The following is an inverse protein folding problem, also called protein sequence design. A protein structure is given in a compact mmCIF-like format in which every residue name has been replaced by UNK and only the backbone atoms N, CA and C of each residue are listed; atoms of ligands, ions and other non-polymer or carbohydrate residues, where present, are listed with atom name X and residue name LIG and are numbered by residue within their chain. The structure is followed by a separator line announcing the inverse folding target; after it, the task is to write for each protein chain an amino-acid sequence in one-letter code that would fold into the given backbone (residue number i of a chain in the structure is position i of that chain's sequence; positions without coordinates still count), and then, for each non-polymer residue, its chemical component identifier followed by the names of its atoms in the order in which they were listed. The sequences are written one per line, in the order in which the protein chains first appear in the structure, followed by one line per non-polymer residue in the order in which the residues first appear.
data_IF_348082993175
#
_entry.id   IF_348082993175
#
_cell.length_a   1.000
_cell.length_b   1.000
_cell.length_c   1.000
_cell.angle_alpha   90.00
_cell.angle_beta   90.00
_cell.angle_gamma   90.00
#
_symmetry.space_group_name_H-M   'P 1'
#
loop_
_entity.id
_entity.type
_entity.pdbx_description
1 polymer ?
#
# COMPACT_ATOMS: atom_id res chain seq x y z
N UNK A 1 -0.16 27.12 7.78
CA UNK A 1 -1.52 25.85 7.25
C UNK A 1 -0.65 24.52 7.72
N UNK A 2 -1.31 23.73 8.96
CA UNK A 2 -0.98 22.77 9.41
C UNK A 2 -1.92 21.66 8.12
N UNK A 3 -1.06 20.84 7.55
CA UNK A 3 -1.68 19.68 6.53
C UNK A 3 -2.59 19.05 7.59
N UNK A 4 -3.67 18.94 7.30
CA UNK A 4 -4.85 18.24 7.44
C UNK A 4 -4.46 16.17 7.21
N UNK A 5 -3.52 15.62 7.98
CA UNK A 5 -3.15 14.49 8.14
C UNK A 5 -4.54 13.40 7.81
N UNK A 6 -4.24 12.66 6.55
CA UNK A 6 -5.85 11.83 6.40
C UNK A 6 -5.35 10.87 7.25
N UNK A 7 -6.78 9.99 6.85
CA UNK A 7 -7.61 8.88 8.31
C UNK A 7 -6.55 7.79 8.08
N UNK A 8 -5.56 7.11 8.12
CA UNK A 8 -4.84 6.14 7.75
C UNK A 8 -3.79 5.59 8.50
N UNK A 9 -3.20 4.32 8.59
CA UNK A 9 -2.14 4.29 9.29
C UNK A 9 -1.16 4.83 9.02
N UNK A 10 -0.31 5.22 9.40
CA UNK A 10 0.81 6.34 8.96
C UNK A 10 1.65 5.24 8.82
N UNK A 11 2.67 6.32 7.89
CA UNK A 11 3.83 4.79 6.59
C UNK A 11 4.90 4.09 8.20
N UNK A 12 5.14 4.76 9.37
CA UNK A 12 5.64 3.33 10.00
C UNK A 12 4.51 2.27 10.23
N UNK A 13 3.51 2.56 10.66
CA UNK A 13 2.62 1.01 10.44
C UNK A 13 3.34 0.44 9.78
N UNK A 14 3.22 0.68 8.24
CA UNK A 14 3.19 0.20 7.31
C UNK A 14 4.53 -0.73 7.25
N UNK A 15 5.56 0.10 7.42
CA UNK A 15 6.80 -0.43 7.55
C UNK A 15 7.35 -1.24 8.45
N UNK A 16 6.56 -1.13 9.60
CA UNK A 16 6.98 -2.16 10.58
C UNK A 16 6.05 -3.74 10.28
N UNK A 17 4.91 -3.63 9.37
CA UNK A 17 4.76 -4.82 8.77
C UNK A 17 5.69 -5.56 7.83
N UNK A 18 6.04 -4.59 6.52
CA UNK A 18 7.10 -5.35 5.71
C UNK A 18 8.09 -5.73 6.36
N UNK A 19 8.67 -4.90 7.28
CA UNK A 19 9.79 -5.19 8.26
C UNK A 19 9.63 -6.43 8.81
N UNK A 20 8.27 -6.85 9.59
CA UNK A 20 7.85 -8.02 10.49
C UNK A 20 8.07 -8.98 9.38
N UNK A 21 7.07 -8.80 8.07
CA UNK A 21 6.93 -10.07 7.23
C UNK A 21 8.19 -10.34 6.54
N UNK A 22 9.23 -9.57 6.17
CA UNK A 22 10.58 -9.61 5.61
C UNK A 22 11.78 -10.23 6.35
N UNK A 23 11.07 -10.38 7.68
CA UNK A 23 12.26 -10.78 9.10
C UNK A 23 11.90 -11.58 9.33
N UNK A 24 10.57 -12.67 9.73
CA UNK A 24 9.82 -13.64 9.78
C UNK A 24 9.84 -15.08 8.95
N UNK A 25 9.96 -14.20 7.57
CA UNK A 25 9.94 -15.17 6.08
C UNK A 25 11.23 -14.79 5.09
N UNK A 26 11.73 -15.96 4.54
CA UNK A 26 12.52 -15.32 3.62
C UNK A 26 11.75 -15.50 2.10
N UNK A 27 12.29 -14.12 2.24
CA UNK A 27 11.30 -12.83 0.84
C UNK A 27 11.20 -13.74 -0.34
N UNK A 28 12.34 -15.01 -0.75
CA UNK A 28 11.70 -15.98 -2.15
C UNK A 28 10.63 -17.10 -1.79
N UNK A 29 10.05 -16.99 -0.46
CA UNK A 29 9.20 -18.49 -0.09
C UNK A 29 8.11 -17.48 -0.08
N UNK A 30 7.81 -15.94 -0.47
CA UNK A 30 6.92 -14.75 -0.67
C UNK A 30 6.59 -14.45 -1.91
N UNK A 31 7.18 -15.31 -2.26
CA UNK A 31 7.44 -14.78 -4.20
C UNK A 31 8.40 -13.50 -4.52
N UNK A 32 8.98 -12.83 -3.28
CA UNK A 32 9.60 -11.40 -3.34
C UNK A 32 11.50 -11.72 -3.90
N UNK A 33 11.68 -10.59 -4.72
CA UNK A 33 12.62 -10.68 -5.49
C UNK A 33 13.48 -9.72 -4.67
N UNK A 34 13.12 -8.34 -4.23
CA UNK A 34 13.40 -7.22 -4.24
C UNK A 34 12.70 -6.64 -2.94
N UNK A 35 13.54 -6.94 -2.32
CA UNK A 35 13.02 -6.15 -0.46
C UNK A 35 12.77 -5.06 -0.61
N UNK A 36 13.87 -4.27 -1.33
CA UNK A 36 13.78 -2.39 -1.17
C UNK A 36 12.44 -2.45 -1.91
N UNK A 37 12.03 -2.58 -3.11
CA UNK A 37 11.41 -2.51 -4.17
C UNK A 37 9.53 -3.28 -3.35
N UNK A 38 9.60 -3.87 -2.79
CA UNK A 38 8.63 -4.74 -1.63
C UNK A 38 8.38 -3.43 -0.79
N UNK A 39 9.18 -2.86 0.33
CA UNK A 39 9.22 -2.03 1.32
C UNK A 39 8.64 -0.97 0.41
N UNK A 40 8.81 -0.21 -0.44
CA UNK A 40 8.85 1.05 -0.79
C UNK A 40 7.39 1.02 -1.68
N UNK A 41 7.03 -0.31 -2.18
CA UNK A 41 5.34 -0.32 -2.37
C UNK A 41 4.61 -0.39 -1.74
N UNK A 42 5.10 -0.39 -0.34
CA UNK A 42 4.12 -0.01 0.53
C UNK A 42 3.51 0.96 1.80
N UNK A 43 4.64 1.95 0.45
CA UNK A 43 4.11 3.09 0.67
C UNK A 43 3.38 3.82 -0.41
N UNK A 44 3.72 3.34 -1.20
CA UNK A 44 3.08 4.03 -2.93
C UNK A 44 1.61 4.03 -2.91
N UNK A 45 0.79 3.80 -2.79
CA UNK A 45 -0.80 4.15 -2.07
C UNK A 45 -0.71 5.67 -1.69
N UNK A 46 -0.07 5.87 -0.90
CA UNK A 46 -0.05 7.23 -0.25
C UNK A 46 0.61 8.02 -0.58
N UNK A 47 1.44 8.23 -1.70
CA UNK A 47 2.71 9.16 -2.56
C UNK A 47 1.43 10.31 -2.82
N UNK A 48 0.21 9.79 -3.59
CA UNK A 48 -0.10 10.57 -4.31
C UNK A 48 -1.75 11.49 -3.69
N UNK A 49 -1.73 10.55 -2.44
CA UNK A 49 -2.80 11.01 -1.50
C UNK A 49 -2.74 12.94 -1.13
N UNK A 50 -1.72 13.19 -1.36
CA UNK A 50 -1.48 14.87 -1.34
C UNK A 50 -1.07 15.12 0.19
N UNK A 51 -0.64 14.37 0.79
CA UNK A 51 -0.38 14.54 2.81
C UNK A 51 0.56 14.09 3.40
N UNK A 52 1.60 12.73 2.52
CA UNK A 52 2.34 11.98 2.88
C UNK A 52 3.75 12.65 2.08
N UNK A 53 3.56 13.19 0.93
CA UNK A 53 5.23 13.57 0.21
C UNK A 53 4.49 15.10 0.22
N UNK A 54 5.56 15.91 0.85
CA UNK A 54 5.58 17.47 0.31
C UNK A 54 5.88 17.51 -1.51
N UNK A 55 4.48 18.74 -1.62
CA UNK A 55 4.68 18.67 -3.14
C UNK A 55 4.81 17.61 -3.99
N UNK A 56 4.01 16.57 -4.00
CA UNK A 56 4.16 15.77 -4.78
C UNK A 56 3.75 15.96 -6.49
N UNK A 57 4.01 15.13 -7.31
CA UNK A 57 4.41 15.80 -8.81
C UNK A 57 2.59 15.66 -9.51
N UNK A 58 1.72 15.05 -8.77
CA UNK A 58 0.53 14.79 -8.84
C UNK A 58 -0.18 14.51 -7.40
N UNK A 59 -1.67 14.98 -7.56
CA UNK A 59 -2.89 14.60 -6.02
C UNK A 59 -4.07 13.49 -6.84
N UNK A 60 -3.75 12.43 -6.85
CA UNK A 60 -5.42 11.59 -6.79
C UNK A 60 -6.05 11.35 -5.54
N UNK A 61 -7.40 11.23 -6.23
CA UNK A 61 -8.63 10.68 -5.13
C UNK A 61 -8.29 9.44 -4.41
N UNK A 62 -8.25 9.23 -2.80
CA UNK A 62 -8.15 8.43 -2.27
C UNK A 62 -8.50 7.01 -2.64
N UNK A 63 -9.92 7.49 -3.27
CA UNK A 63 -10.72 6.01 -3.67
C UNK A 63 -9.92 5.41 -4.89
N UNK A 64 -9.20 6.16 -5.84
CA UNK A 64 -8.35 5.79 -6.86
C UNK A 64 -7.39 5.25 -6.67
N UNK A 65 -6.29 5.63 -5.35
CA UNK A 65 -4.52 4.97 -4.72
C UNK A 65 -5.02 3.80 -3.93
N UNK A 66 -6.30 3.93 -3.31
CA UNK A 66 -6.81 2.42 -2.82
C UNK A 66 -7.45 1.85 -3.04
N UNK A 67 -8.65 1.61 -4.02
CA UNK A 67 -9.59 1.06 -4.64
C UNK A 67 -10.60 0.65 -3.69
N UNK A 68 -10.87 1.99 -2.74
CA UNK A 68 -12.12 2.07 -1.84
C UNK A 68 -13.22 3.23 -2.14
N UNK A 69 -14.41 3.14 -1.62
CA UNK A 69 -15.54 3.58 -2.29
C UNK A 69 -15.14 4.92 -0.96
N UNK A 70 -15.74 6.25 -1.63
CA UNK A 70 -16.11 7.65 -1.15
C UNK A 70 -16.65 7.53 0.33
N UNK A 71 -16.07 7.38 1.08
CA UNK A 71 -16.49 7.77 2.91
C UNK A 71 -15.88 8.35 4.25
N UNK A 72 -16.23 8.31 4.99
CA UNK A 72 -15.40 8.56 6.43
C UNK A 72 -14.36 7.51 6.41
N UNK A 73 -14.04 6.70 6.50
CA UNK A 73 -13.33 5.56 6.81
C UNK A 73 -13.23 4.55 5.88
N UNK A 74 -13.06 4.75 4.51
CA UNK A 74 -12.89 4.27 3.02
C UNK A 74 -12.12 2.84 3.36
N UNK A 75 -12.83 1.47 3.02
CA UNK A 75 -12.11 0.18 3.18
C UNK A 75 -11.68 -0.32 1.70
N UNK A 76 -10.35 -0.15 1.42
CA UNK A 76 -9.57 -1.02 0.33
C UNK A 76 -10.44 -2.11 -0.11
N UNK A 77 -10.64 -2.28 -1.42
CA UNK A 77 -10.78 -3.42 -2.16
C UNK A 77 -9.32 -4.23 -2.61
N UNK A 78 -8.37 -4.67 -1.32
CA UNK A 78 -7.22 -5.17 -1.75
C UNK A 78 -7.60 -6.53 -2.67
N UNK A 79 -8.64 -7.18 -2.53
CA UNK A 79 -8.85 -7.91 -3.82
C UNK A 79 -9.44 -7.51 -5.07
N UNK A 80 -9.57 -6.60 -5.54
CA UNK A 80 -9.64 -6.17 -6.64
C UNK A 80 -8.65 -5.27 -7.35
N UNK A 81 -7.70 -4.97 -6.47
CA UNK A 81 -6.04 -4.94 -6.90
C UNK A 81 -5.40 -5.71 -7.05
N UNK A 82 -5.61 -7.02 -5.78
CA UNK A 82 -5.06 -8.34 -5.96
C UNK A 82 -5.31 -9.53 -8.08
N UNK A 83 -6.70 -8.97 -8.18
CA UNK A 83 -7.45 -9.48 -8.98
C UNK A 83 -6.98 -8.97 -10.49
N UNK A 84 -6.61 -7.06 -10.44
CA UNK A 84 -6.22 -6.73 -11.61
C UNK A 84 -4.54 -6.73 -11.83
N UNK A 85 -4.35 -7.15 -10.42
CA UNK A 85 -2.46 -6.60 -10.80
C UNK A 85 -1.33 -7.65 -10.67
N UNK A 86 -2.01 -8.36 -9.71
CA UNK A 86 -1.03 -9.82 -9.44
C UNK A 86 -1.40 -11.08 -9.84
N UNK A 87 -2.78 -11.49 -10.19
CA UNK A 87 -3.34 -12.29 -10.65
C UNK A 87 -3.42 -12.74 -11.89
N UNK A 88 -3.21 -11.90 -13.17
CA UNK A 88 -3.35 -11.69 -14.35
C UNK A 88 -1.36 -12.05 -14.37
N UNK A 89 -0.52 -11.23 -13.80
CA UNK A 89 0.73 -11.52 -14.08
C UNK A 89 1.31 -12.93 -13.76
N UNK A 90 0.50 -13.90 -13.24
CA UNK A 90 0.82 -15.30 -12.67
C UNK A 90 1.14 -15.89 -13.83
N UNK A 91 -0.09 -15.97 -14.80
CA UNK A 91 -0.34 -16.32 -16.05
C UNK A 91 0.85 -16.30 -17.18
N UNK A 92 1.80 -15.29 -16.76
CA UNK A 92 2.48 -15.00 -17.86
C UNK A 92 3.83 -16.05 -17.26
N UNK A 93 4.70 -15.86 -18.90
CA UNK A 93 6.00 -16.76 -18.53
C UNK A 93 6.84 -15.86 -17.73
N UNK A 94 7.89 -16.49 -17.12
CA UNK A 94 9.35 -16.25 -16.11
C UNK A 94 10.14 -14.90 -16.80
N UNK A 95 10.05 -14.69 -18.06
CA UNK A 95 10.60 -14.35 -18.63
C UNK A 95 10.25 -12.88 -19.38
N UNK A 96 8.95 -12.48 -19.33
CA UNK A 96 8.50 -11.29 -19.86
C UNK A 96 9.02 -10.27 -18.41
N UNK A 97 8.90 -9.14 -19.12
CA UNK A 97 9.52 -7.96 -18.41
C UNK A 97 8.75 -7.55 -17.39
N UNK A 98 9.02 -6.86 -16.21
CA UNK A 98 8.32 -5.87 -15.54
C UNK A 98 8.10 -5.13 -16.00
N UNK A 99 6.60 -4.74 -15.97
CA UNK A 99 5.47 -3.97 -16.76
C UNK A 99 5.83 -2.79 -18.05
N UNK A 100 5.11 -2.74 -18.44
CA UNK A 100 5.52 -1.36 -19.95
C UNK A 100 5.83 -0.30 -19.32
N UNK A 101 6.73 0.20 -19.93
CA UNK A 101 7.21 1.77 -19.92
C UNK A 101 6.02 2.79 -20.06
N UNK A 102 5.16 2.23 -21.07
CA UNK A 102 4.14 3.00 -21.46
C UNK A 102 2.65 1.97 -21.72
N UNK A 103 1.19 2.34 -21.69
CA UNK A 103 0.44 1.68 -21.91
C UNK A 103 -0.53 2.17 -22.73
N UNK A 104 -0.82 2.02 -23.97
CA UNK A 104 -1.64 2.91 -25.09
C UNK A 104 -2.82 2.19 -24.48
N UNK A 105 -4.00 2.83 -24.38
CA UNK A 105 -5.26 2.74 -23.87
C UNK A 105 -6.01 2.74 -25.18
N UNK A 106 -7.19 2.03 -25.50
CA UNK A 106 -8.07 1.65 -26.66
C UNK A 106 -9.27 2.47 -26.07
N UNK A 107 -9.93 2.85 -26.86
CA UNK A 107 -11.60 4.00 -26.86
C UNK A 107 -11.87 3.15 -25.59
N UNK A 108 -12.74 3.14 -24.64
CA UNK A 108 -13.59 3.17 -23.66
C UNK A 108 -12.77 2.92 -22.29
N UNK A 109 -11.90 2.98 -22.37
CA UNK A 109 -11.05 2.91 -20.77
C UNK A 109 -10.70 4.13 -20.56
N UNK A 110 -11.48 4.97 -19.93
CA UNK A 110 -11.12 5.96 -18.63
C UNK A 110 -9.79 5.90 -18.17
N UNK A 111 -8.40 6.23 -18.60
CA UNK A 111 -7.09 6.42 -18.29
C UNK A 111 -7.01 8.01 -17.99
N UNK A 112 -7.33 8.55 -16.51
CA UNK A 112 -7.64 9.48 -15.96
C UNK A 112 -5.74 10.05 -15.99
N UNK A 113 -5.09 10.84 -16.74
CA UNK A 113 -3.80 10.73 -16.75
C UNK A 113 -3.82 12.35 -15.94
N UNK A 114 -4.03 12.58 -14.99
CA UNK A 114 -3.68 13.46 -14.04
C UNK A 114 -2.18 13.27 -13.37
N UNK A 115 -1.15 13.44 -14.38
CA UNK A 115 0.38 13.51 -14.20
C UNK A 115 0.84 12.50 -14.47
N UNK A 116 -0.01 11.77 -15.47
CA UNK A 116 0.93 10.70 -15.92
C UNK A 116 0.27 9.06 -15.22
N UNK A 117 -0.94 9.13 -14.27
CA UNK A 117 -1.47 7.76 -13.89
C UNK A 117 -2.40 7.14 -14.41
N UNK A 118 -2.67 5.97 -14.23
CA UNK A 118 -4.33 5.41 -14.69
C UNK A 118 -5.23 5.46 -13.51
N UNK A 119 -6.60 5.80 -14.13
CA UNK A 119 -7.58 5.82 -13.32
C UNK A 119 -8.31 4.76 -13.11
N UNK A 120 -8.68 4.11 -11.98
CA UNK A 120 -8.93 2.37 -12.12
C UNK A 120 -10.68 2.92 -12.15
N UNK A 121 -11.01 1.75 -13.39
CA UNK A 121 -12.45 1.54 -13.91
C UNK A 121 -12.93 1.31 -12.52
N UNK A 122 -14.36 1.70 -12.50
CA UNK A 122 -14.84 1.85 -11.23
C UNK A 122 -16.12 0.15 -11.37
N UNK A 123 -16.07 0.12 -12.61
CA UNK A 123 -16.91 -1.25 -12.78
C UNK A 123 -16.26 -2.74 -13.54
N UNK A 124 -16.85 -3.70 -12.69
CA UNK A 124 -16.19 -4.98 -13.24
C UNK A 124 -15.78 -5.30 -14.89
N UNK A 125 -16.43 -4.27 -15.64
CA UNK A 125 -16.40 -4.45 -17.36
C UNK A 125 -15.22 -4.07 -17.76
N UNK A 126 -14.69 -2.97 -16.88
CA UNK A 126 -13.86 -2.18 -17.10
C UNK A 126 -12.19 -2.44 -16.41
N UNK A 127 -12.80 -3.52 -15.20
CA UNK A 127 -11.24 -4.20 -15.13
C UNK A 127 -10.92 -5.27 -15.65
N UNK A 128 -12.16 -6.06 -15.64
CA UNK A 128 -11.33 -6.70 -17.42
C UNK A 128 -10.72 -6.12 -18.13
N UNK A 129 -11.58 -5.03 -18.75
CA UNK A 129 -10.49 -4.65 -20.45
C UNK A 129 -8.85 -3.85 -19.60
N UNK A 130 -8.78 -3.31 -18.38
CA UNK A 130 -7.65 -3.26 -17.51
C UNK A 130 -6.95 -4.42 -17.86
N UNK A 131 -7.02 -5.49 -17.65
CA UNK A 131 -6.79 -6.92 -16.70
C UNK A 131 -6.02 -7.18 -18.32
N UNK A 132 -7.46 -7.14 -19.63
CA UNK A 132 -6.84 -7.62 -20.70
C UNK A 132 -5.74 -6.94 -21.29
N UNK A 133 -6.24 -5.66 -21.05
CA UNK A 133 -4.90 -4.77 -21.36
C UNK A 133 -3.51 -4.79 -20.88
N UNK A 134 -3.22 -5.17 -19.90
CA UNK A 134 -2.33 -6.02 -19.42
C UNK A 134 -1.24 -7.14 -19.71
N UNK A 135 -2.83 -8.23 -19.70
CA UNK A 135 -2.10 -9.46 -20.31
C UNK A 135 -1.61 -9.47 -21.92
N UNK A 136 -2.56 -8.32 -22.46
CA UNK A 136 -1.85 -8.28 -23.88
C UNK A 136 -0.46 -7.12 -23.95
N UNK A 137 0.04 -6.36 -22.82
CA UNK A 137 1.37 -5.41 -22.87
C UNK A 137 2.38 -6.57 -22.70
N UNK A 138 2.54 -7.56 -21.79
CA UNK A 138 3.07 -8.43 -21.19
C UNK A 138 3.25 -8.05 -20.07
N UNK A 139 2.41 -7.44 -19.20
CA UNK A 139 2.86 -7.06 -17.48
C UNK A 139 3.09 -7.80 -17.15
N UNK A 140 3.80 -7.59 -16.22
CA UNK A 140 3.96 -8.75 -14.79
C UNK A 140 4.46 -7.94 -14.20
N UNK A 141 3.63 -8.75 -12.26
CA UNK A 141 3.72 -8.10 -11.26
C UNK A 141 5.24 -7.85 -10.75
N UNK A 142 5.59 -6.62 -10.05
CA UNK A 142 6.86 -6.08 -9.76
C UNK A 142 6.35 -6.44 -7.80
N UNK A 143 7.84 -5.93 -7.33
CA UNK A 143 7.72 -6.19 -6.10
C UNK A 143 7.54 -5.07 -5.38
N UNK A 144 7.41 -3.87 -6.41
CA UNK A 144 6.48 -2.31 -5.95
C UNK A 144 4.88 -2.84 -6.19
N UNK A 145 4.42 -3.69 -6.88
CA UNK A 145 3.29 -3.92 -6.67
C UNK A 145 2.66 -4.77 -5.60
N UNK A 146 3.19 -5.92 -5.56
CA UNK A 146 3.27 -6.37 -4.24
C UNK A 146 3.02 -5.92 -3.02
N UNK A 147 4.20 -4.62 -2.75
CA UNK A 147 4.28 -3.51 -2.12
C UNK A 147 3.12 -3.08 -1.88
N UNK A 148 2.50 -2.37 -2.87
CA UNK A 148 1.29 -1.52 -3.05
C UNK A 148 0.07 -2.70 -2.50
N UNK A 149 -0.08 -3.78 -2.92
CA UNK A 149 -1.27 -4.75 -2.26
C UNK A 149 -1.58 -4.74 -0.56
N UNK A 150 0.05 -4.88 -0.41
CA UNK A 150 0.01 -5.46 0.80
C UNK A 150 -0.29 -4.10 2.13
N UNK A 151 0.02 -2.83 1.26
CA UNK A 151 -0.50 -1.44 1.85
C UNK A 151 -2.13 -2.01 2.09
N UNK A 152 -2.66 -2.00 1.18
CA UNK A 152 -3.83 -1.64 0.87
C UNK A 152 -4.82 -2.91 1.94
N UNK A 153 -3.79 -4.13 1.61
CA UNK A 153 -4.69 -5.29 2.14
C UNK A 153 -4.38 -4.67 4.05
N UNK A 154 -3.54 -4.11 4.41
CA UNK A 154 -3.11 -3.45 5.76
C UNK A 154 -3.78 -2.69 6.34
N UNK A 155 -4.23 -1.45 5.28
CA UNK A 155 -5.39 -0.86 5.73
C UNK A 155 -7.02 -1.05 5.75
N UNK A 156 -7.17 -2.14 4.81
CA UNK A 156 -8.51 -3.17 4.68
C UNK A 156 -8.75 -3.47 6.39
N UNK A 157 -7.49 -3.97 6.29
CA UNK A 157 -8.04 -4.94 8.01
C UNK A 157 -8.20 -4.16 9.01
N UNK A 158 -7.27 -2.73 8.91
CA UNK A 158 -7.31 -1.76 10.24
C UNK A 158 -8.71 -1.19 10.15
N UNK A 159 -9.26 -0.88 8.54
CA UNK A 159 -10.54 -0.11 8.50
C UNK A 159 -11.76 -0.69 9.08
N UNK A 160 -11.89 -2.09 8.36
CA UNK A 160 -12.72 -3.07 8.84
C UNK A 160 -12.85 -3.31 10.16
N UNK A 161 -11.65 -3.59 11.50
CA UNK A 161 -11.67 -3.77 12.45
C UNK A 161 -12.07 -1.98 13.00
N UNK A 162 -11.76 -1.05 12.94
CA UNK A 162 -12.37 0.42 13.03
C UNK A 162 -14.00 0.44 12.65
N UNK A 163 -14.44 -0.15 11.95
CA UNK A 163 -16.16 -0.12 11.48
C UNK A 163 -16.66 -1.04 12.55
N UNK A 164 -15.84 -2.13 12.81
CA UNK A 164 -17.10 -3.20 13.75
C UNK A 164 -16.68 -2.43 15.08
N UNK A 165 -15.70 -1.68 15.90
CA UNK A 165 -15.09 -1.33 16.64
C UNK A 165 -16.14 0.18 16.92
N UNK A 166 -16.45 0.83 16.25
CA UNK A 166 -17.29 2.39 16.37
C UNK A 166 -18.73 1.38 16.42
N UNK A 167 -19.20 0.45 15.69
CA UNK A 167 -20.57 -0.01 15.73
C UNK A 167 -20.88 -0.86 17.40
N UNK A 168 -19.77 -1.56 17.77
CA UNK A 168 -19.89 -2.27 19.35
C UNK A 168 -20.01 -1.24 20.57
N UNK A 169 -18.94 -0.05 20.06
CA UNK A 169 -19.05 0.82 21.45
C UNK A 169 -19.48 2.32 21.00
N UNK A 170 -20.74 2.01 20.23
CA UNK A 170 -21.62 2.98 19.55
C UNK A 170 -20.52 4.75 19.48
N UNK A 171 -19.98 4.18 18.87
CA UNK A 171 -19.21 5.72 18.64
C UNK A 171 -19.62 6.31 17.37
N UNK A 172 -20.49 7.07 16.90
CA UNK A 172 -20.33 7.90 15.89
C UNK A 172 -19.25 8.31 15.08
N UNK A 173 -19.34 7.93 13.36
CA UNK A 173 -18.50 8.32 12.73
C UNK A 173 -18.15 10.05 12.10
N UNK A 174 -17.41 10.48 11.71
CA UNK A 174 -17.47 11.70 11.48
C UNK A 174 -16.07 12.32 12.03
N UNK A 175 -15.65 13.86 11.92
CA UNK A 175 -14.92 14.46 11.40
C UNK A 175 -13.74 14.06 12.98
N UNK A 176 -14.54 14.41 13.90
CA UNK A 176 -13.99 13.79 15.39
C UNK A 176 -13.17 12.91 15.48
N UNK A 177 -14.16 11.82 15.14
CA UNK A 177 -13.81 10.32 15.29
C UNK A 177 -12.42 10.05 14.50
N UNK A 178 -12.37 10.71 13.01
CA UNK A 178 -11.25 10.92 12.27
C UNK A 178 -10.05 11.07 12.89
N UNK A 179 -9.89 12.34 13.18
CA UNK A 179 -9.16 12.81 14.12
C UNK A 179 -8.41 12.14 14.97
N UNK A 180 -9.16 11.82 16.10
CA UNK A 180 -8.90 10.63 17.37
C UNK A 180 -8.28 9.33 16.87
N UNK A 181 -8.66 8.77 15.35
CA UNK A 181 -8.45 7.24 15.35
C UNK A 181 -6.79 7.30 14.87
N UNK A 182 -6.96 9.52 13.95
CA UNK A 182 -5.32 9.26 13.51
C UNK A 182 -4.20 9.05 14.30
N UNK A 183 -4.70 9.93 15.84
CA UNK A 183 -4.14 10.34 16.64
C UNK A 183 -3.67 9.05 17.36
N UNK A 184 -4.38 8.35 17.78
CA UNK A 184 -4.13 6.92 18.43
C UNK A 184 -3.38 6.07 17.51
N UNK A 185 -3.12 5.65 15.96
CA UNK A 185 -2.42 5.27 15.20
C UNK A 185 -1.00 5.99 14.58
N UNK A 186 -0.93 7.30 15.28
CA UNK A 186 0.59 7.84 15.50
C UNK A 186 1.14 7.68 16.42
N UNK A 187 0.56 7.20 17.56
CA UNK A 187 0.34 6.56 19.15
C UNK A 187 1.20 5.14 18.66
N UNK A 188 0.51 4.48 17.94
CA UNK A 188 0.46 2.78 17.99
C UNK A 188 2.19 2.82 16.61
N UNK A 189 1.89 3.79 15.93
CA UNK A 189 3.18 3.29 15.34
C UNK A 189 4.57 3.86 16.17
N UNK A 190 3.99 4.58 16.84
CA UNK A 190 5.63 5.10 17.44
C UNK A 190 6.16 3.99 18.64
N UNK A 191 5.28 3.03 19.08
CA UNK A 191 5.49 1.45 19.54
C UNK A 191 5.80 0.60 19.03
N UNK A 192 5.80 0.48 17.54
CA UNK A 192 6.37 -0.30 16.80
C UNK A 192 8.36 0.14 16.80
N UNK A 193 8.84 -1.34 17.11
CA UNK A 193 10.41 -0.79 16.09
C UNK A 193 10.83 -1.18 14.98
N UNK A 194 10.93 0.21 14.54
CA UNK A 194 11.59 0.30 12.91
C UNK A 194 12.49 0.49 12.59
N UNK A 195 13.23 -0.32 12.13
CA UNK A 195 15.14 0.05 11.30
C UNK A 195 15.11 -0.21 9.85
N UNK A 196 13.98 -0.39 9.16
CA UNK A 196 14.42 -1.12 7.49
C UNK A 196 14.11 0.19 7.19
N UNK A 197 15.32 0.46 6.47
CA UNK A 197 15.34 1.62 5.30
C UNK A 197 15.31 1.14 4.04
N UNK A 198 14.70 2.06 3.19
CA UNK A 198 14.90 2.65 1.83
C UNK A 198 15.41 3.03 0.48
N UNK A 199 16.51 2.30 -0.27
CA UNK A 199 17.40 3.23 -0.90
C UNK A 199 16.49 3.45 -2.31
N UNK A 200 16.69 4.84 -2.97
CA UNK A 200 16.30 5.24 -4.18
C UNK A 200 16.93 4.70 -5.55
N UNK A 201 17.13 3.01 -6.29
CA UNK A 201 17.88 2.76 -6.86
C UNK A 201 17.38 2.60 -8.19
N UNK A 202 18.37 2.66 -9.35
CA UNK A 202 17.95 2.70 -10.67
C UNK A 202 16.73 1.84 -10.87
N UNK A 203 16.71 0.60 -10.35
CA UNK A 203 15.75 -0.43 -10.22
C UNK A 203 14.23 -0.30 -9.68
N UNK A 204 14.59 0.15 -8.38
CA UNK A 204 13.33 0.60 -7.99
C UNK A 204 12.99 1.76 -8.51
N UNK A 205 13.65 2.50 -9.49
CA UNK A 205 12.89 3.61 -9.97
C UNK A 205 12.15 3.30 -11.01
N UNK A 206 12.90 2.27 -11.68
CA UNK A 206 11.77 2.09 -13.31
C UNK A 206 11.04 0.74 -12.97
N UNK A 207 10.75 0.30 -11.74
CA UNK A 207 9.49 -0.73 -11.26
C UNK A 207 8.55 0.50 -11.38
N UNK A 208 8.81 1.40 -10.22
CA UNK A 208 7.86 2.47 -10.10
C UNK A 208 7.44 2.97 -10.97
N UNK A 209 7.92 3.39 -11.89
CA UNK A 209 7.49 4.12 -13.38
C UNK A 209 6.58 3.18 -14.27
N UNK A 210 6.96 2.03 -13.96
CA UNK A 210 6.35 1.11 -15.12
C UNK A 210 4.97 0.64 -13.98
N UNK A 211 4.65 0.95 -12.62
CA UNK A 211 3.58 0.16 -12.38
C UNK A 211 1.97 1.22 -12.66
N UNK A 212 1.45 1.01 -13.77
CA UNK A 212 0.30 1.40 -14.65
C UNK A 212 -0.53 2.53 -13.71
N UNK A 213 -0.76 1.83 -12.09
CA UNK A 213 -1.44 2.42 -11.73
C UNK A 213 -0.90 4.22 -11.04
N UNK A 214 0.31 4.42 -11.10
CA UNK A 214 0.78 5.49 -9.91
C UNK A 214 1.60 5.87 -11.14
N UNK A 215 2.51 5.18 -11.96
CA UNK A 215 3.54 6.01 -12.32
C UNK A 215 4.41 6.75 -12.11
N UNK A 216 4.78 6.75 -10.80
CA UNK A 216 5.65 7.60 -10.12
C UNK A 216 6.96 8.07 -11.00
N UNK A 217 6.95 9.40 -10.70
CA UNK A 217 8.25 9.87 -11.16
C UNK A 217 9.63 9.63 -10.27
N UNK A 218 10.54 9.67 -11.35
CA UNK A 218 12.00 9.42 -10.46
C UNK A 218 11.72 10.30 -9.44
N UNK A 219 11.45 12.03 -9.01
CA UNK A 219 11.95 12.46 -8.13
C UNK A 219 10.82 12.59 -6.80
N UNK A 220 9.64 11.99 -7.79
CA UNK A 220 8.38 11.45 -6.03
C UNK A 220 9.15 9.68 -5.66
N UNK A 221 9.37 9.08 -6.03
CA UNK A 221 10.42 7.82 -5.80
C UNK A 221 11.59 8.40 -4.64
N UNK A 222 12.04 9.10 -5.46
CA UNK A 222 13.38 9.70 -4.36
C UNK A 222 13.12 10.40 -3.19
N UNK A 223 11.97 11.45 -3.27
CA UNK A 223 11.29 12.12 -2.13
C UNK A 223 10.73 11.21 -1.12
N UNK A 224 9.93 9.73 -1.29
CA UNK A 224 9.17 9.35 -1.01
C UNK A 224 10.15 8.07 -0.07
N UNK A 225 11.15 8.00 -0.53
CA UNK A 225 12.51 7.40 -0.06
C UNK A 225 13.04 7.99 1.02
N UNK A 226 13.38 9.51 0.80
CA UNK A 226 13.64 10.21 2.20
C UNK A 226 12.79 10.43 3.12
N UNK A 227 11.20 10.69 2.88
CA UNK A 227 10.50 10.72 3.76
C UNK A 227 10.40 9.51 4.75
N UNK A 228 10.32 8.22 4.35
CA UNK A 228 10.50 7.15 5.03
C UNK A 228 11.62 6.82 5.63
N UNK A 229 12.48 6.99 5.24
CA UNK A 229 13.74 7.10 6.53
C UNK A 229 13.61 8.23 6.95
N UNK A 230 13.47 9.64 7.11
CA UNK A 230 13.26 10.29 7.98
C UNK A 230 11.81 9.84 9.02
N UNK A 231 11.39 9.25 8.78
CA UNK A 231 9.99 8.37 9.54
C UNK A 231 10.74 7.01 10.73
N UNK A 232 11.73 6.79 9.70
CA UNK A 232 12.50 5.56 10.66
C UNK A 232 12.81 6.17 11.64
N UNK A 233 14.15 7.38 11.21
CA UNK A 233 14.70 7.90 12.20
C UNK A 233 13.88 8.69 13.29
N UNK A 234 13.04 9.65 12.69
CA UNK A 234 11.94 9.95 14.09
C UNK A 234 11.41 9.03 14.69
N UNK A 235 10.92 8.21 14.60
CA UNK A 235 10.48 6.61 15.28
C UNK A 235 11.50 6.34 16.31
N UNK A 236 12.42 6.13 15.96
CA UNK A 236 13.80 5.72 16.68
C UNK A 236 14.12 6.74 18.33
N UNK A 237 13.65 7.90 17.72
CA UNK A 237 14.15 9.28 18.76
C UNK A 237 12.66 8.96 19.34
N UNK A 238 11.65 9.26 19.08
CA UNK A 238 10.37 9.24 20.05
C UNK A 238 9.48 7.72 19.83
N UNK A 239 10.49 7.02 20.06
CA UNK A 239 9.86 5.89 20.75
C UNK A 239 8.93 5.77 21.97
N UNK A 240 7.75 4.96 21.49
CA UNK A 240 7.02 5.14 23.01
C UNK A 240 7.48 3.50 23.61
N UNK A 241 7.59 3.64 25.25
CA UNK A 241 7.86 2.49 25.48
C UNK A 241 6.48 1.84 26.14
N UNK A 242 6.16 0.87 26.72
CA UNK A 242 4.97 0.36 27.05
C UNK A 242 3.33 1.13 26.04
N UNK A 243 2.24 0.92 27.20
CA UNK A 243 1.17 1.56 26.63
C UNK A 243 0.44 2.83 26.35
N UNK A 244 0.80 3.43 25.00
CA UNK A 244 0.05 4.48 25.20
C UNK A 244 -1.37 5.40 25.48
N UNK A 245 -1.32 5.94 26.35
CA UNK A 245 -2.64 6.66 26.88
C UNK A 245 -3.51 7.19 25.01
N UNK A 246 -4.32 6.09 24.38
CA UNK A 246 -5.39 6.00 22.76
C UNK A 246 -6.06 6.61 23.68
N UNK A 247 -6.76 7.17 22.90
CA UNK A 247 -7.75 7.92 22.75
C UNK A 247 -9.45 7.50 22.19
N UNK A 248 -9.35 6.23 21.67
CA UNK A 248 -10.51 5.79 20.89
C UNK A 248 -10.33 4.28 21.03
N UNK A 249 -9.30 3.93 20.38
CA UNK A 249 -9.02 2.35 20.86
C UNK A 249 -8.34 1.69 21.85
N UNK A 250 -8.24 0.36 22.08
CA UNK A 250 -7.10 0.12 23.08
C UNK A 250 -5.69 -0.43 22.98
N UNK A 251 -5.06 -0.95 23.42
CA UNK A 251 -3.67 -1.89 23.21
C UNK A 251 -3.96 -3.17 22.17
N UNK A 252 -5.28 -3.37 22.86
CA UNK A 252 -5.74 -4.97 22.52
C UNK A 252 -5.75 -4.82 20.94
N UNK A 253 -6.76 -3.66 20.73
CA UNK A 253 -7.25 -3.30 19.81
C UNK A 253 -5.74 -3.50 18.67
N UNK A 254 -5.17 -2.74 18.50
CA UNK A 254 -3.94 -2.83 18.08
C UNK A 254 -3.24 -3.69 18.02
N UNK A 255 -2.76 -4.48 18.50
CA UNK A 255 -2.24 -5.94 19.05
C UNK A 255 -2.86 -6.52 17.46
N UNK A 256 -4.20 -6.85 18.29
CA UNK A 256 -5.27 -8.34 17.46
C UNK A 256 -4.95 -7.62 16.07
N UNK A 257 -5.35 -6.24 15.43
CA UNK A 257 -5.48 -6.00 14.10
C UNK A 257 -4.03 -6.24 13.44
N UNK A 258 -2.95 -5.61 14.02
CA UNK A 258 -1.84 -5.95 13.13
C UNK A 258 -0.95 -7.41 13.44
N UNK A 259 -1.80 -8.15 14.47
CA UNK A 259 -1.34 -10.00 14.13
C UNK A 259 -2.35 -10.28 13.10
N UNK A 260 -3.24 -9.83 12.97
CA UNK A 260 -4.25 -10.58 12.04
C UNK A 260 -3.73 -10.06 10.64
N UNK A 261 -3.66 -8.75 10.49
CA UNK A 261 -3.17 -8.23 9.28
C UNK A 261 -1.73 -9.04 8.52
N UNK A 262 -1.24 -9.08 9.45
CA UNK A 262 0.38 -9.59 9.11
C UNK A 262 0.45 -11.42 9.02
N UNK A 263 -0.72 -11.92 9.48
CA UNK A 263 -1.13 -13.49 9.29
C UNK A 263 -1.43 -13.34 7.79
N UNK A 264 -2.55 -12.62 7.23
CA UNK A 264 -2.99 -12.56 5.73
C UNK A 264 -2.13 -12.15 4.96
N UNK A 265 -1.45 -11.01 5.40
CA UNK A 265 -0.07 -11.15 4.15
C UNK A 265 1.02 -12.13 4.15
N UNK A 266 1.24 -13.03 5.54
CA UNK A 266 2.05 -14.36 5.28
C UNK A 266 1.22 -15.37 4.51
N UNK A 267 0.18 -15.47 4.68
CA UNK A 267 -0.61 -16.89 4.02
C UNK A 267 -0.54 -16.46 2.30
N UNK A 268 -1.00 -15.20 1.95
CA UNK A 268 -1.31 -14.69 1.10
C UNK A 268 -0.10 -14.50 -0.29
N UNK A 269 0.90 -14.08 0.39
CA UNK A 269 2.21 -13.86 -0.10
C UNK A 269 2.97 -15.11 -0.58
N UNK A 270 2.78 -16.15 0.60
CA UNK A 270 3.23 -17.47 0.55
C UNK A 270 2.64 -18.32 -0.63
N UNK A 271 1.06 -18.21 -0.52
CA UNK A 271 0.48 -19.06 -1.65
C UNK A 271 1.28 -18.43 -2.89
N UNK A 272 1.33 -17.12 -3.44
CA UNK A 272 2.07 -16.71 -4.16
C UNK A 272 3.34 -16.87 -4.89
N UNK A 273 4.32 -16.76 -3.97
CA UNK A 273 5.51 -17.79 -3.78
C UNK A 273 5.35 -19.14 -3.89
N UNK A 274 4.94 -19.89 -3.84
CA UNK A 274 4.51 -20.78 -4.03
C UNK A 274 4.21 -21.24 -5.71
N UNK A 275 2.82 -20.85 -5.94
CA UNK A 275 2.62 -20.56 -7.50
C UNK A 275 3.71 -20.28 -8.57
N UNK A 276 4.64 -19.50 -8.00
CA UNK A 276 5.91 -18.87 -8.60
C UNK A 276 6.73 -19.87 -9.26
N UNK A 277 7.16 -20.61 -8.03
CA UNK A 277 8.50 -21.92 -7.95
C UNK A 277 7.47 -23.23 -8.62
N UNK A 278 6.35 -23.33 -8.59
CA UNK A 278 5.84 -24.31 -9.67
C UNK A 278 5.37 -24.34 -10.92
N UNK A 279 6.04 -22.90 -11.27
CA UNK A 279 6.25 -22.67 -12.55
C UNK A 279 7.39 -22.36 -13.15
N UNK A 280 8.52 -22.29 -12.37
CA UNK A 280 9.64 -22.16 -12.52
C UNK A 280 10.63 -23.79 -12.82
#
# INVERSE_FOLDING_TARGET
MRATIGAMPSWNVHIAHAQRLLSECPASSLGIRDANAFLFGNLVPDVYVGYMLPHPSGILPYSLTHFADPCSIPVPRERDFWDLYVEPALELPSDVPLGPASITVEEGVEISRAGGHFAIPATPERHEAVAAMLRAAGYRASDVVLGAWAHLMCDHAYNEATHAWLQEYHVPAGERTRIRKQGDFDKFGRTLPIELTGEATEALVAQAAAFPQYALRRTDVERSVEVANAIVTNNRANHIDGVPDYSLFTADFFHEVFEHANECLVRRLTSYGKRLSDRS
#
